data_IF_710377432354
#
_entry.id   IF_710377432354
#
_cell.length_a   1.000
_cell.length_b   1.000
_cell.length_c   1.000
_cell.angle_alpha   90.00
_cell.angle_beta   90.00
_cell.angle_gamma   90.00
#
_symmetry.space_group_name_H-M   'P 1'
#
loop_
_entity.id
_entity.type
_entity.pdbx_description
1 polymer ?
#
# COMPACT_ATOMS: atom_id res chain seq x y z
N UNK A 1 -0.50 -41.53 -8.22
CA UNK A 1 -0.22 -40.57 -6.32
C UNK A 1 -0.26 -38.94 -7.12
N UNK A 2 -0.93 -38.31 -5.73
CA UNK A 2 -0.76 -36.78 -6.08
C UNK A 2 0.35 -36.70 -5.81
N UNK A 3 1.35 -36.08 -6.64
CA UNK A 3 2.63 -35.56 -6.08
C UNK A 3 2.41 -34.15 -5.31
N UNK A 4 3.08 -33.85 -4.24
CA UNK A 4 3.25 -32.89 -3.23
C UNK A 4 3.84 -31.90 -4.11
N UNK A 5 3.34 -30.64 -4.25
CA UNK A 5 3.87 -29.45 -4.36
C UNK A 5 5.80 -29.51 -3.63
N UNK A 6 6.35 -29.07 -4.48
CA UNK A 6 7.85 -29.19 -3.80
C UNK A 6 8.32 -28.14 -3.06
N UNK A 7 8.67 -28.66 -1.73
CA UNK A 7 8.42 -28.37 -0.14
C UNK A 7 9.08 -26.43 -0.65
N UNK A 8 10.25 -26.26 -1.21
CA UNK A 8 10.57 -25.06 -1.61
C UNK A 8 9.59 -24.15 -2.36
N UNK A 9 9.11 -24.21 -3.10
CA UNK A 9 8.18 -23.98 -3.85
C UNK A 9 6.83 -23.75 -3.10
N UNK A 10 5.71 -24.62 -2.42
CA UNK A 10 5.31 -24.36 -1.78
C UNK A 10 5.56 -23.08 -0.46
N UNK A 11 6.76 -23.22 0.16
CA UNK A 11 7.48 -21.99 0.98
C UNK A 11 7.50 -20.87 0.44
N UNK A 12 7.88 -20.44 -1.03
CA UNK A 12 7.80 -19.28 -1.74
C UNK A 12 6.68 -19.07 -1.80
N UNK A 13 5.62 -19.83 -2.68
CA UNK A 13 4.20 -19.02 -2.80
C UNK A 13 3.07 -18.76 -1.72
N UNK A 14 3.60 -19.54 -0.87
CA UNK A 14 2.82 -18.93 1.12
C UNK A 14 3.80 -17.70 1.15
N UNK A 15 5.04 -17.61 1.06
CA UNK A 15 5.73 -16.17 1.49
C UNK A 15 5.20 -15.35 0.52
N UNK A 16 5.54 -15.52 -0.13
CA UNK A 16 4.95 -14.33 -1.73
C UNK A 16 3.54 -13.56 -1.36
N UNK A 17 2.73 -14.76 -1.14
CA UNK A 17 0.84 -14.62 -0.61
C UNK A 17 1.30 -13.00 0.34
N UNK A 18 1.79 -13.88 1.37
CA UNK A 18 2.00 -12.87 2.48
C UNK A 18 2.91 -11.47 2.13
N UNK A 19 3.83 -11.56 1.29
CA UNK A 19 4.27 -10.01 0.49
C UNK A 19 2.99 -9.26 0.35
N UNK A 20 2.48 -10.00 -0.88
CA UNK A 20 1.66 -9.32 -1.65
C UNK A 20 -0.07 -8.86 -0.64
N UNK A 21 -0.10 -9.52 0.19
CA UNK A 21 -1.12 -8.70 1.40
C UNK A 21 -0.18 -8.09 2.79
N UNK A 22 1.16 -7.47 2.53
CA UNK A 22 1.88 -7.32 3.10
C UNK A 22 2.50 -7.14 4.77
N UNK A 23 1.74 -8.20 4.68
CA UNK A 23 2.17 -9.50 6.06
C UNK A 23 3.92 -9.55 6.75
N UNK A 24 4.24 -9.60 5.20
CA UNK A 24 5.76 -9.72 6.00
C UNK A 24 6.47 -8.73 4.46
N UNK A 25 7.68 -8.25 4.44
CA UNK A 25 8.39 -7.61 3.79
C UNK A 25 9.93 -8.56 3.37
N UNK A 26 9.71 -8.49 2.42
CA UNK A 26 11.08 -9.14 1.47
C UNK A 26 12.30 -8.12 1.43
N UNK A 27 13.16 -8.51 1.26
CA UNK A 27 14.70 -7.49 0.97
C UNK A 27 15.20 -7.66 -0.68
N UNK A 28 15.81 -6.68 -1.10
CA UNK A 28 16.30 -7.20 -2.46
C UNK A 28 17.25 -8.10 -2.60
N UNK A 29 17.77 -8.24 -1.36
CA UNK A 29 18.59 -9.14 -1.49
C UNK A 29 18.59 -10.60 -1.03
N UNK A 30 17.15 -10.89 -0.51
CA UNK A 30 16.57 -11.75 0.22
C UNK A 30 15.62 -12.41 -1.01
N UNK A 31 15.10 -11.76 -2.17
CA UNK A 31 14.19 -11.76 -3.15
C UNK A 31 15.48 -12.50 -4.31
N UNK A 32 16.43 -11.78 -4.60
CA UNK A 32 17.39 -12.31 -5.25
C UNK A 32 18.16 -13.96 -4.50
N UNK A 33 18.25 -13.99 -3.40
CA UNK A 33 19.08 -15.34 -3.35
C UNK A 33 17.58 -16.23 -3.27
N UNK A 34 16.45 -15.84 -2.76
CA UNK A 34 15.06 -16.72 -3.12
C UNK A 34 14.77 -17.48 -4.45
N UNK A 35 15.05 -16.09 -5.30
CA UNK A 35 15.22 -16.43 -7.04
C UNK A 35 16.13 -17.62 -7.14
N UNK A 36 17.15 -17.35 -6.62
CA UNK A 36 18.39 -18.17 -7.04
C UNK A 36 18.36 -19.42 -6.43
N UNK A 37 17.76 -19.74 -5.37
CA UNK A 37 17.89 -20.92 -4.70
C UNK A 37 16.49 -21.74 -5.14
N UNK A 38 15.28 -21.31 -5.72
CA UNK A 38 13.94 -21.88 -6.57
C UNK A 38 14.54 -22.56 -8.13
N UNK A 39 15.60 -21.71 -8.99
CA UNK A 39 16.41 -22.36 -10.12
C UNK A 39 17.08 -23.62 -9.78
N UNK A 40 17.60 -23.13 -8.62
CA UNK A 40 18.99 -24.61 -8.68
C UNK A 40 17.58 -25.51 -7.70
N UNK A 41 17.25 -25.32 -6.88
CA UNK A 41 16.02 -26.70 -6.68
C UNK A 41 15.54 -27.03 -8.01
N UNK A 42 14.55 -26.69 -8.86
CA UNK A 42 13.75 -27.11 -9.94
C UNK A 42 15.28 -27.91 -10.94
N UNK A 43 16.64 -27.02 -11.10
CA UNK A 43 17.27 -27.84 -11.61
C UNK A 43 17.87 -29.00 -10.82
N UNK A 44 18.35 -29.33 -9.78
CA UNK A 44 18.45 -30.68 -8.87
C UNK A 44 16.89 -31.93 -9.03
N UNK A 45 15.74 -31.19 -9.01
CA UNK A 45 14.57 -32.38 -9.22
C UNK A 45 13.73 -31.80 -9.99
N UNK A 46 14.19 -31.85 -11.31
CA UNK A 46 13.13 -31.57 -12.38
C UNK A 46 12.09 -31.95 -12.73
N UNK A 47 11.97 -33.37 -11.92
CA UNK A 47 10.79 -34.11 -12.34
C UNK A 47 10.04 -34.14 -11.42
N UNK A 48 10.44 -33.40 -10.07
CA UNK A 48 9.36 -32.99 -8.87
C UNK A 48 8.46 -31.61 -9.47
N UNK A 49 8.94 -30.57 -10.34
CA UNK A 49 8.51 -29.55 -10.76
C UNK A 49 7.26 -29.92 -12.20
N UNK A 50 7.23 -30.32 -12.99
CA UNK A 50 6.59 -31.31 -13.87
C UNK A 50 4.99 -30.67 -13.72
N UNK A 51 4.43 -30.93 -13.31
CA UNK A 51 3.05 -30.27 -12.45
C UNK A 51 2.91 -29.29 -11.93
N UNK A 52 3.92 -28.43 -11.68
CA UNK A 52 3.83 -26.46 -11.12
C UNK A 52 4.58 -26.06 -11.97
N UNK A 53 4.73 -25.85 -13.10
CA UNK A 53 5.51 -24.92 -14.08
C UNK A 53 4.41 -23.45 -14.05
N UNK A 54 3.49 -23.48 -13.94
CA UNK A 54 2.70 -22.21 -13.66
C UNK A 54 3.30 -21.52 -12.42
N UNK A 55 3.33 -21.96 -11.06
CA UNK A 55 3.29 -21.69 -9.88
C UNK A 55 4.77 -21.52 -9.74
N UNK A 56 5.82 -22.34 -10.26
CA UNK A 56 7.15 -21.99 -10.58
C UNK A 56 7.45 -20.42 -10.93
N UNK A 57 7.35 -20.55 -12.40
CA UNK A 57 7.43 -19.09 -13.04
C UNK A 57 6.81 -17.88 -12.67
N UNK A 58 5.26 -18.15 -11.83
CA UNK A 58 4.95 -17.25 -11.04
C UNK A 58 5.44 -16.20 -10.08
N UNK A 59 5.82 -17.74 -9.44
CA UNK A 59 6.95 -17.31 -7.91
C UNK A 59 8.41 -16.70 -8.58
N UNK A 60 9.01 -16.94 -9.94
CA UNK A 60 10.49 -16.58 -10.22
C UNK A 60 9.85 -15.00 -10.53
N UNK A 61 8.93 -15.01 -11.39
CA UNK A 61 8.58 -13.07 -11.93
C UNK A 61 8.33 -11.83 -10.46
N UNK A 62 7.64 -12.71 -9.38
CA UNK A 62 7.33 -12.17 -8.46
C UNK A 62 8.88 -11.96 -7.41
N UNK A 63 9.47 -12.61 -7.64
CA UNK A 63 10.86 -12.77 -6.77
C UNK A 63 11.75 -11.62 -7.60
N UNK A 64 11.63 -11.88 -8.85
CA UNK A 64 12.52 -10.68 -9.68
C UNK A 64 12.03 -9.66 -9.52
N UNK A 65 10.61 -9.07 -9.96
CA UNK A 65 10.00 -7.67 -9.43
C UNK A 65 10.63 -7.34 -7.73
N UNK A 66 10.40 -8.06 -7.12
CA UNK A 66 11.18 -7.92 -5.71
C UNK A 66 12.27 -7.08 -5.71
N UNK A 67 13.31 -8.33 -6.61
CA UNK A 67 14.36 -7.90 -6.34
C UNK A 67 15.34 -7.04 -7.23
N UNK A 68 14.04 -5.75 -8.26
CA UNK A 68 14.83 -5.43 -8.72
C UNK A 68 13.87 -3.95 -8.57
N UNK A 69 13.28 -3.56 -7.34
CA UNK A 69 12.56 -2.90 -6.52
C UNK A 69 13.74 -1.55 -6.13
N UNK A 70 14.12 -0.78 -6.70
CA UNK A 70 14.54 0.38 -5.64
C UNK A 70 14.42 0.61 -4.03
N UNK A 71 15.00 0.28 -3.19
CA UNK A 71 14.84 0.04 -1.44
C UNK A 71 14.51 1.21 -1.25
N UNK A 72 12.94 1.31 -0.83
CA UNK A 72 12.38 1.94 0.35
C UNK A 72 12.94 1.42 1.70
N UNK A 73 13.64 0.14 1.89
CA UNK A 73 14.24 -0.06 3.21
C UNK A 73 14.67 0.86 4.16
N UNK A 74 15.42 1.79 3.59
CA UNK A 74 16.03 2.72 4.60
C UNK A 74 14.71 3.82 4.87
N UNK A 75 13.82 4.23 4.34
CA UNK A 75 12.74 4.81 4.71
C UNK A 75 11.64 4.24 5.84
N UNK A 76 11.65 2.90 5.42
CA UNK A 76 10.95 1.63 6.26
C UNK A 76 12.01 1.44 7.33
N UNK A 77 13.05 0.89 6.99
CA UNK A 77 13.46 0.72 8.99
C UNK A 77 13.22 2.22 9.99
N UNK A 78 13.46 3.58 9.35
CA UNK A 78 13.32 4.99 9.81
C UNK A 78 12.27 5.25 9.75
N UNK A 79 11.05 4.41 9.40
CA UNK A 79 9.44 4.56 9.77
C UNK A 79 9.45 3.51 11.29
N UNK A 80 10.25 2.10 11.42
CA UNK A 80 9.24 1.51 11.70
C UNK A 80 10.59 1.99 13.38
N UNK A 81 11.73 2.23 13.14
CA UNK A 81 12.71 2.81 14.37
C UNK A 81 12.26 4.13 15.20
N UNK A 82 11.37 4.78 13.96
CA UNK A 82 10.74 6.09 15.48
C UNK A 82 9.67 5.26 15.50
N UNK A 83 8.74 4.40 15.44
CA UNK A 83 7.43 3.49 16.07
C UNK A 83 7.94 2.88 17.82
N UNK A 84 9.11 2.24 17.31
CA UNK A 84 9.89 1.62 18.46
C UNK A 84 9.86 2.55 19.71
N UNK A 85 10.54 4.07 19.54
CA UNK A 85 10.98 4.96 20.38
C UNK A 85 9.74 5.11 20.99
N UNK A 86 8.66 5.36 19.89
CA UNK A 86 7.30 5.80 20.52
C UNK A 86 6.55 5.17 21.51
N UNK A 87 6.51 3.40 21.23
CA UNK A 87 6.12 3.06 22.24
C UNK A 87 6.83 2.32 23.44
N UNK A 88 8.30 3.08 23.25
CA UNK A 88 9.32 3.45 24.72
C UNK A 88 8.97 4.78 25.57
N UNK A 89 8.04 5.85 24.86
CA UNK A 89 7.93 6.65 25.60
C UNK A 89 6.52 7.40 25.22
N UNK A 90 5.50 7.36 26.10
CA UNK A 90 4.24 7.91 26.67
C UNK A 90 3.26 7.49 25.43
N UNK A 91 2.04 6.75 25.85
CA UNK A 91 0.73 7.03 25.60
C UNK A 91 -0.20 7.93 26.09
N UNK A 92 -0.13 8.76 24.58
CA UNK A 92 -1.19 9.51 24.81
C UNK A 92 -2.12 9.62 23.99
N UNK A 93 -3.29 9.58 24.28
CA UNK A 93 -4.42 9.46 23.21
C UNK A 93 -4.35 10.51 22.17
N UNK A 94 -4.81 10.06 21.47
CA UNK A 94 -5.45 10.99 19.98
C UNK A 94 -6.74 11.28 19.87
N UNK A 95 -6.84 12.59 20.28
CA UNK A 95 -8.19 13.45 20.11
C UNK A 95 -8.59 13.04 18.69
N UNK A 96 -9.88 12.67 19.05
CA UNK A 96 -11.20 12.48 17.68
C UNK A 96 -11.49 13.76 17.61
N UNK A 97 -11.12 14.42 16.44
CA UNK A 97 -11.73 15.73 16.01
C UNK A 97 -13.47 15.25 14.62
N UNK A 98 -14.01 15.97 15.90
CA UNK A 98 -15.87 15.79 15.31
C UNK A 98 -15.39 16.97 14.04
N UNK A 99 -15.63 16.34 12.62
CA UNK A 99 -15.60 17.57 11.51
C UNK A 99 -17.18 16.93 10.62
N UNK A 100 -17.85 17.96 10.67
CA UNK A 100 -18.92 17.62 10.19
C UNK A 100 -19.36 16.80 8.87
N UNK A 101 -20.33 16.02 9.03
CA UNK A 101 -20.89 14.75 7.97
C UNK A 101 -21.11 15.73 6.79
N UNK A 102 -20.16 15.98 5.98
CA UNK A 102 -20.13 16.27 4.56
C UNK A 102 -20.91 14.82 3.81
N UNK A 103 -21.59 15.07 3.05
CA UNK A 103 -22.78 14.23 2.39
C UNK A 103 -21.42 13.28 1.26
N UNK A 104 -21.84 12.03 1.40
CA UNK A 104 -20.59 10.99 0.78
C UNK A 104 -21.03 10.60 -0.37
N UNK A 105 -22.38 11.06 -1.70
CA UNK A 105 -22.79 10.42 -2.51
C UNK A 105 -21.98 11.06 -3.76
N UNK A 106 -21.69 12.13 -4.19
CA UNK A 106 -20.85 12.65 -5.07
C UNK A 106 -19.44 12.69 -5.26
N UNK A 107 -19.11 11.97 -4.49
CA UNK A 107 -17.45 11.42 -4.66
C UNK A 107 -17.67 9.77 -4.86
N UNK A 108 -18.22 9.49 -4.41
CA UNK A 108 -18.54 7.63 -4.41
C UNK A 108 -19.19 7.20 -5.93
N UNK A 109 -19.97 8.57 -6.15
CA UNK A 109 -20.77 7.78 -7.57
C UNK A 109 -19.85 8.15 -8.46
N UNK A 110 -18.68 8.68 -8.39
CA UNK A 110 -17.64 9.08 -9.67
C UNK A 110 -16.43 7.71 -9.66
N UNK A 111 -16.37 6.78 -8.78
CA UNK A 111 -15.36 6.17 -8.73
C UNK A 111 -15.83 5.13 -9.91
N UNK A 112 -15.37 5.01 -11.08
CA UNK A 112 -15.51 3.88 -12.15
C UNK A 112 -15.60 2.12 -11.68
N UNK A 113 -16.71 1.42 -12.48
CA UNK A 113 -17.07 0.17 -11.82
C UNK A 113 -15.23 -0.20 -12.72
N UNK A 114 -14.77 -1.56 -12.36
CA UNK A 114 -13.92 -2.20 -12.89
C UNK A 114 -12.04 -1.58 -12.39
N UNK A 115 -11.79 -1.24 -11.30
CA UNK A 115 -11.32 -0.60 -10.55
C UNK A 115 -10.43 -2.55 -10.16
N UNK A 116 -9.05 -2.25 -10.34
CA UNK A 116 -8.47 -3.59 -9.30
C UNK A 116 -8.93 -3.37 -7.65
N UNK A 117 -9.35 -4.21 -7.41
CA UNK A 117 -10.02 -4.51 -5.88
C UNK A 117 -9.18 -3.80 -4.81
N UNK A 118 -8.50 -3.77 -4.86
CA UNK A 118 -7.50 -3.22 -3.58
C UNK A 118 -7.61 -1.62 -3.97
N UNK A 119 -7.80 -1.85 -4.80
CA UNK A 119 -7.21 0.10 -5.52
C UNK A 119 -9.01 0.88 -5.37
N UNK A 120 -9.49 0.20 -5.97
CA UNK A 120 -11.33 0.22 -5.42
C UNK A 120 -11.49 0.48 -3.70
N UNK A 121 -10.74 0.01 -2.80
CA UNK A 121 -11.47 0.07 -1.86
C UNK A 121 -10.69 0.89 -0.75
N UNK A 122 -9.17 0.94 -1.49
CA UNK A 122 -8.57 2.62 -0.41
C UNK A 122 -9.44 3.61 -1.33
N UNK A 123 -9.52 3.87 -2.41
CA UNK A 123 -10.28 4.96 -3.03
C UNK A 123 -11.52 5.06 -2.26
N UNK A 124 -12.41 4.68 -1.69
CA UNK A 124 -13.58 4.51 -0.83
C UNK A 124 -13.35 4.58 0.44
N UNK A 125 -11.69 4.07 1.21
CA UNK A 125 -11.50 4.07 2.20
C UNK A 125 -10.99 6.12 2.38
N UNK A 126 -9.97 6.08 1.57
CA UNK A 126 -9.72 7.67 1.53
C UNK A 126 -10.95 8.89 1.12
N UNK A 127 -12.00 8.49 0.67
CA UNK A 127 -13.06 9.31 0.62
C UNK A 127 -13.69 9.55 2.15
N UNK A 128 -13.89 8.28 2.46
CA UNK A 128 -14.29 8.48 4.31
C UNK A 128 -13.68 9.31 5.00
N UNK A 129 -11.94 8.84 4.44
CA UNK A 129 -11.13 9.96 5.06
C UNK A 129 -11.28 11.42 5.49
N UNK A 130 -10.69 12.14 4.35
CA UNK A 130 -11.03 13.23 3.73
C UNK A 130 -12.90 13.67 4.49
N UNK A 131 -13.34 13.11 4.46
CA UNK A 131 -14.88 13.32 5.21
C UNK A 131 -14.66 12.77 6.51
N UNK A 132 -13.86 12.96 7.35
CA UNK A 132 -13.50 12.66 9.04
C UNK A 132 -14.38 10.91 9.12
N UNK A 133 -14.81 10.58 8.31
CA UNK A 133 -15.17 9.38 8.58
C UNK A 133 -14.92 8.09 8.82
N UNK A 134 -13.40 7.91 8.69
CA UNK A 134 -12.19 7.21 9.35
C UNK A 134 -11.28 7.66 9.47
N UNK A 135 -10.76 6.90 10.44
CA UNK A 135 -9.05 7.70 10.69
C UNK A 135 -8.29 6.79 9.94
N UNK A 136 -7.35 7.08 9.68
CA UNK A 136 -6.09 6.27 8.75
C UNK A 136 -5.09 6.27 9.40
N UNK A 137 -4.08 5.61 10.37
CA UNK A 137 -3.38 6.11 10.60
C UNK A 137 -1.83 6.08 9.91
N UNK A 138 -1.31 6.80 10.15
CA UNK A 138 0.10 6.80 9.46
C UNK A 138 1.16 5.67 8.87
N UNK A 139 0.98 4.84 9.79
CA UNK A 139 1.54 3.33 9.51
C UNK A 139 0.48 2.22 8.85
N UNK A 140 -0.72 2.40 9.33
CA UNK A 140 -1.70 1.91 8.00
C UNK A 140 -1.65 2.35 6.92
N UNK A 141 -1.28 3.67 6.66
CA UNK A 141 -1.11 4.26 5.42
C UNK A 141 0.21 3.40 4.49
N UNK A 142 1.32 3.86 5.60
CA UNK A 142 2.44 2.76 4.84
C UNK A 142 2.36 1.93 4.70
N UNK A 143 2.01 0.88 5.05
CA UNK A 143 1.30 -0.49 4.60
C UNK A 143 0.72 -0.78 3.76
N UNK A 144 -0.80 0.00 3.36
CA UNK A 144 -1.41 0.37 2.48
C UNK A 144 -0.57 0.45 1.26
N UNK A 145 -0.02 1.51 0.89
CA UNK A 145 0.91 2.34 -0.16
C UNK A 145 2.16 1.07 -0.52
N UNK A 146 2.72 0.54 0.73
CA UNK A 146 3.73 -0.46 -0.08
C UNK A 146 2.98 -1.67 -0.53
N UNK A 147 1.79 -2.33 0.06
CA UNK A 147 0.76 -3.07 -0.75
C UNK A 147 0.46 -2.44 -2.04
N UNK A 148 -0.59 -1.41 -2.57
CA UNK A 148 -0.79 -0.71 -3.78
C UNK A 148 0.51 -1.16 -4.62
N UNK A 149 1.40 -0.84 -4.20
CA UNK A 149 2.49 -0.87 -4.99
C UNK A 149 3.18 -2.23 -5.58
N UNK A 150 3.21 -3.18 -4.31
CA UNK A 150 3.39 -4.45 -4.80
C UNK A 150 2.41 -4.75 -5.54
N UNK A 151 1.23 -4.97 -5.36
CA UNK A 151 0.18 -5.32 -6.00
C UNK A 151 0.26 -4.94 -8.05
N UNK A 152 0.88 -3.75 -8.06
CA UNK A 152 0.65 -2.89 -9.63
C UNK A 152 1.61 -3.38 -10.06
N UNK A 153 2.77 -3.68 -9.16
CA UNK A 153 4.03 -4.18 -10.00
C UNK A 153 4.02 -5.69 -10.01
N UNK A 154 2.87 -6.53 -9.59
CA UNK A 154 2.60 -7.80 -10.14
C UNK A 154 1.73 -7.90 -10.86
N UNK A 155 0.74 -6.89 -11.32
CA UNK A 155 -0.23 -6.72 -12.16
C UNK A 155 -0.07 -5.31 -12.73
N UNK A 156 0.92 -4.99 -13.57
CA UNK A 156 0.91 -3.67 -13.92
C UNK A 156 -0.15 -3.65 -15.73
N UNK A 157 -0.75 -4.35 -16.22
CA UNK A 157 -1.61 -4.12 -16.61
C UNK A 157 -2.80 -3.28 -16.24
N UNK A 158 -3.12 -4.53 -14.90
CA UNK A 158 -4.36 -3.49 -14.21
C UNK A 158 -4.68 -2.66 -13.38
N UNK A 159 -3.19 -1.83 -13.59
CA UNK A 159 -2.88 -0.64 -12.86
C UNK A 159 -2.38 0.40 -13.70
N UNK A 160 -1.85 0.35 -14.83
CA UNK A 160 -1.53 0.80 -16.02
C UNK A 160 -2.52 1.32 -16.80
N UNK A 161 -3.70 1.15 -16.99
CA UNK A 161 -5.02 1.31 -18.09
C UNK A 161 -5.39 2.59 -17.74
N UNK A 162 -6.26 3.08 -18.39
CA UNK A 162 -6.41 4.50 -18.68
C UNK A 162 -7.46 4.84 -17.87
N UNK A 163 -8.48 3.53 -16.94
CA UNK A 163 -9.18 3.92 -15.86
C UNK A 163 -8.61 4.06 -14.40
N UNK A 164 -7.67 2.88 -14.69
CA UNK A 164 -6.99 2.70 -13.19
C UNK A 164 -5.85 3.80 -12.35
N UNK A 165 -5.01 3.99 -13.21
CA UNK A 165 -3.78 4.96 -13.69
C UNK A 165 -3.99 6.64 -12.72
N UNK A 166 -5.36 6.87 -13.27
CA UNK A 166 -5.52 8.14 -12.07
C UNK A 166 -5.79 8.01 -10.99
N UNK A 167 -6.30 7.09 -10.67
CA UNK A 167 -6.53 6.91 -9.41
C UNK A 167 -5.83 6.22 -8.39
N UNK A 168 -4.90 5.22 -8.99
CA UNK A 168 -3.39 4.61 -8.12
C UNK A 168 -2.64 5.82 -7.88
N UNK A 169 -2.19 6.96 -9.00
CA UNK A 169 -1.40 8.05 -8.98
C UNK A 169 -1.81 8.61 -7.72
N UNK A 170 -3.34 8.64 -7.40
CA UNK A 170 -3.87 9.83 -6.58
C UNK A 170 -4.30 8.82 -5.01
N UNK A 171 -3.98 7.77 -5.08
CA UNK A 171 -4.40 7.13 -3.65
C UNK A 171 -2.91 7.08 -3.31
N UNK A 172 -1.90 7.16 -4.45
CA UNK A 172 -0.30 6.33 -3.79
C UNK A 172 0.11 7.84 -3.29
N UNK A 173 -0.39 9.16 -3.68
CA UNK A 173 0.12 10.17 -3.40
C UNK A 173 -0.47 10.33 -1.93
N UNK A 174 -1.64 10.17 -1.59
CA UNK A 174 -2.80 10.49 -0.27
C UNK A 174 -2.20 9.73 1.06
N UNK A 175 -1.80 8.11 0.84
CA UNK A 175 -0.93 7.14 1.47
C UNK A 175 -0.12 7.79 2.00
N UNK A 176 1.09 8.39 0.88
CA UNK A 176 2.16 9.10 0.93
C UNK A 176 2.29 10.45 1.92
N UNK A 177 0.97 10.93 1.52
CA UNK A 177 1.18 12.57 2.33
C UNK A 177 0.55 11.89 3.96
N UNK A 178 -0.34 10.73 4.26
CA UNK A 178 -0.81 10.32 5.63
C UNK A 178 0.54 9.63 6.13
N UNK A 179 1.15 8.80 4.99
CA UNK A 179 2.58 7.98 6.11
C UNK A 179 3.93 9.15 6.64
N UNK A 180 3.62 10.05 6.25
CA UNK A 180 4.45 11.09 6.28
C UNK A 180 4.64 12.13 7.26
N UNK A 181 3.24 12.30 7.01
CA UNK A 181 2.45 13.52 8.35
C UNK A 181 2.74 13.19 9.76
N UNK A 182 4.22 13.59 9.97
CA UNK A 182 4.06 14.08 11.36
C UNK A 182 4.56 15.59 11.60
N UNK A 183 3.43 15.93 11.60
CA UNK A 183 3.23 17.38 12.16
C UNK A 183 2.13 17.91 12.95
N UNK A 184 2.54 18.19 14.23
CA UNK A 184 1.76 18.49 15.16
C UNK A 184 1.08 19.89 14.57
N UNK A 185 -0.36 19.68 14.38
CA UNK A 185 -0.54 21.14 14.32
C UNK A 185 -1.18 21.84 12.64
N UNK A 186 -1.08 21.22 11.71
CA UNK A 186 -1.76 21.69 10.70
C UNK A 186 -2.92 21.43 10.09
N UNK A 187 -3.88 22.39 10.54
CA UNK A 187 -4.84 22.88 10.25
C UNK A 187 -5.30 22.68 8.69
N UNK A 188 -6.04 21.70 7.97
CA UNK A 188 -6.33 21.74 6.53
C UNK A 188 -8.02 22.75 7.08
N UNK A 189 -7.45 24.19 7.54
CA UNK A 189 -8.40 25.42 7.37
C UNK A 189 -8.79 25.16 6.10
N UNK A 190 -9.85 24.75 5.52
CA UNK A 190 -10.59 25.59 4.01
C UNK A 190 -10.07 26.53 3.69
N UNK A 191 -9.67 26.77 2.39
CA UNK A 191 -9.76 28.19 1.23
C UNK A 191 -11.02 28.67 1.24
N UNK A 192 -11.19 29.51 2.05
CA UNK A 192 -12.29 30.31 2.08
C UNK A 192 -12.39 32.04 2.11
N UNK A 193 -11.91 31.94 0.59
CA UNK A 193 -11.85 33.55 -0.08
C UNK A 193 -13.44 34.24 0.17
N UNK A 194 -13.89 34.52 1.22
CA UNK A 194 -14.45 35.36 1.39
C UNK A 194 -14.27 36.81 1.71
N UNK A 195 -13.87 37.49 0.80
CA UNK A 195 -13.54 39.22 0.34
C UNK A 195 -14.70 39.34 0.37
N UNK A 196 -15.13 40.49 1.29
CA UNK A 196 -16.21 41.85 1.44
C UNK A 196 -16.95 41.89 2.79
N UNK A 197 -16.21 43.07 3.53
CA UNK A 197 -17.36 44.11 4.18
C UNK A 197 -16.45 45.06 4.23
N UNK A 198 -16.97 46.45 3.38
CA UNK A 198 -16.49 47.65 3.86
C UNK A 198 -16.91 47.97 4.90
N UNK A 199 -15.77 48.78 6.38
CA UNK A 199 -16.36 49.33 7.22
C UNK A 199 -16.84 50.86 7.02
N UNK A 200 -17.91 51.01 6.71
CA UNK A 200 -18.15 52.37 6.97
C UNK A 200 -18.84 52.47 8.11
N UNK A 201 -19.32 53.60 8.71
CA UNK A 201 -19.07 54.82 9.96
C UNK A 201 -18.31 55.01 10.88
N UNK A 202 -17.69 56.32 10.48
CA UNK A 202 -18.40 57.38 10.88
C UNK A 202 -19.54 57.50 12.39
N UNK A 203 -18.05 57.91 13.63
CA UNK A 203 -18.97 58.68 14.27
C UNK A 203 -17.87 59.11 15.66
#
# INVERSE_FOLDING_TARGET
>A
MSTLMPQLLATWTWRLERVRSGRTILSRSQASTARSDLVNDRAAQPEAYVDYDEEYTAALDALQVLAQQQNRRDDLLSVLSTERRRREGDDAPIASTDRGRVSLAPEHDRVPSGLPEMLDQWVHRLIRYRNGAKIIDPVEAARAEIRLRNEADLHPGAYRNSTANPYYGRVMRELGEISTSERPGVHLGGRGLHRGIPSDSIR
#
